data_IF_814244673638
#
_entry.id   IF_814244673638
#
_cell.length_a   1.000
_cell.length_b   1.000
_cell.length_c   1.000
_cell.angle_alpha   90.00
_cell.angle_beta   90.00
_cell.angle_gamma   90.00
#
_symmetry.space_group_name_H-M   'P 1'
#
loop_
_entity.id
_entity.type
_entity.pdbx_description
1 polymer ?
#
# COMPACT_ATOMS: atom_id res chain seq x y z
N UNK A 1 52.22 14.41 -1.91
CA UNK A 1 51.46 13.48 -1.55
C UNK A 1 50.28 13.91 -0.45
N UNK A 2 49.37 12.90 -0.23
CA UNK A 2 48.16 13.40 0.05
C UNK A 2 47.21 14.09 -0.86
N UNK A 3 46.18 13.43 -1.78
CA UNK A 3 44.95 13.38 -2.11
C UNK A 3 44.28 13.10 -1.24
N UNK A 4 43.19 13.85 -0.44
CA UNK A 4 42.15 14.13 -0.08
C UNK A 4 41.48 12.61 -0.69
N UNK A 5 40.82 11.63 -0.27
CA UNK A 5 39.69 10.94 -0.55
C UNK A 5 38.08 11.55 -0.68
N UNK A 6 37.82 12.20 -1.26
CA UNK A 6 36.25 12.63 -1.29
C UNK A 6 35.67 11.15 -0.68
N UNK A 7 35.49 11.43 0.57
CA UNK A 7 34.46 9.85 0.92
C UNK A 7 33.24 10.31 0.26
N UNK A 8 32.82 9.60 -1.35
CA UNK A 8 31.61 9.83 -1.52
C UNK A 8 30.52 9.10 -0.44
N UNK A 9 29.69 10.47 0.15
CA UNK A 9 28.34 10.64 0.72
C UNK A 9 27.11 9.80 -0.13
N UNK A 10 27.59 8.05 0.83
CA UNK A 10 26.47 7.10 -0.12
C UNK A 10 25.10 7.48 1.23
N UNK A 11 24.62 8.46 -0.18
CA UNK A 11 22.72 8.99 0.00
C UNK A 11 22.19 7.49 0.67
N UNK A 12 22.24 7.66 1.79
CA UNK A 12 21.15 6.55 2.44
C UNK A 12 20.27 6.73 2.42
N UNK A 13 19.11 6.40 1.21
CA UNK A 13 18.13 6.77 1.22
C UNK A 13 17.26 5.24 2.07
N UNK A 14 17.02 5.75 3.04
CA UNK A 14 15.87 4.65 3.90
C UNK A 14 14.41 4.89 2.79
N UNK A 15 14.08 3.87 2.35
CA UNK A 15 12.60 3.58 1.67
C UNK A 15 12.11 2.53 2.84
N UNK A 16 10.98 2.35 3.23
CA UNK A 16 9.82 1.74 3.98
C UNK A 16 10.17 0.12 3.44
N UNK A 17 11.14 -0.04 2.68
CA UNK A 17 11.39 -1.62 2.06
C UNK A 17 10.33 -2.60 1.62
N UNK A 18 9.22 -1.81 1.64
CA UNK A 18 8.14 -2.55 1.25
C UNK A 18 7.63 -3.14 -0.31
N UNK A 19 7.86 -4.04 -0.92
CA UNK A 19 7.71 -4.58 -2.64
C UNK A 19 6.29 -3.37 -2.83
N UNK A 20 6.96 -2.96 -3.74
CA UNK A 20 5.86 -1.85 -4.40
C UNK A 20 5.28 -2.10 -5.71
N UNK A 21 4.04 -2.47 -5.92
CA UNK A 21 3.58 -2.33 -7.17
C UNK A 21 3.27 -1.14 -7.74
N UNK A 22 3.61 -1.18 -9.13
CA UNK A 22 2.47 0.29 -10.09
C UNK A 22 1.29 -0.26 -10.39
N UNK A 23 0.12 0.03 -10.09
CA UNK A 23 -1.33 0.18 -11.09
C UNK A 23 -1.55 1.42 -11.35
N UNK A 24 -2.76 1.20 -12.05
CA UNK A 24 -3.52 1.84 -12.84
C UNK A 24 -4.82 1.99 -12.30
N UNK A 25 -5.34 3.50 -11.65
CA UNK A 25 -6.54 3.90 -11.39
C UNK A 25 -6.85 5.22 -11.45
N UNK A 26 -7.74 5.31 -12.46
CA UNK A 26 -8.07 6.91 -12.56
C UNK A 26 -7.49 7.50 -14.21
N UNK A 27 -6.84 6.83 -14.98
CA UNK A 27 -5.78 7.15 -15.97
C UNK A 27 -4.37 7.16 -15.44
N UNK A 28 -4.27 6.96 -13.80
CA UNK A 28 -2.94 7.60 -13.68
C UNK A 28 -2.32 6.34 -12.92
N UNK A 29 -1.02 6.33 -12.95
CA UNK A 29 -0.27 5.46 -12.56
C UNK A 29 -0.19 5.56 -10.54
N UNK A 30 -0.17 4.42 -9.53
CA UNK A 30 -0.69 4.80 -8.32
C UNK A 30 0.39 3.48 -8.14
N UNK A 31 1.38 4.14 -7.10
CA UNK A 31 2.00 2.83 -6.25
C UNK A 31 1.10 2.39 -5.01
N UNK A 32 1.34 0.90 -5.11
CA UNK A 32 0.55 -0.20 -3.91
C UNK A 32 1.51 -0.76 -3.30
N UNK A 33 1.84 -0.80 -1.67
CA UNK A 33 2.91 -1.22 -1.03
C UNK A 33 2.32 -2.65 -0.82
N UNK A 34 2.74 -3.55 -1.08
CA UNK A 34 2.74 -5.34 -0.20
C UNK A 34 3.20 -5.54 1.18
N UNK A 35 2.38 -5.39 2.31
CA UNK A 35 2.29 -5.42 2.84
C UNK A 35 2.01 -6.60 4.24
N UNK A 36 2.50 -7.45 4.67
CA UNK A 36 2.32 -8.93 5.32
C UNK A 36 2.10 -8.45 6.73
N UNK A 37 2.51 -7.08 7.11
CA UNK A 37 2.56 -6.76 8.52
C UNK A 37 1.44 -6.18 8.68
N UNK A 38 0.47 -5.89 8.12
CA UNK A 38 -1.01 -5.48 8.28
C UNK A 38 -1.64 -6.80 8.29
N UNK A 39 -2.81 -6.84 8.72
CA UNK A 39 -4.04 -7.58 8.74
C UNK A 39 -5.04 -7.45 7.81
N UNK A 40 -4.89 -6.02 7.32
CA UNK A 40 -6.39 -5.40 6.31
C UNK A 40 -5.70 -4.89 5.36
N UNK A 41 -6.20 -5.09 4.30
CA UNK A 41 -5.69 -3.80 3.13
C UNK A 41 -6.32 -2.26 3.58
N UNK A 42 -5.40 -0.97 3.89
CA UNK A 42 -5.58 -0.34 4.08
C UNK A 42 -4.94 1.15 3.12
N UNK A 43 -6.00 1.90 3.36
CA UNK A 43 -5.62 3.47 2.21
C UNK A 43 -5.48 4.69 3.18
N UNK A 44 -5.02 5.62 2.47
CA UNK A 44 -5.05 6.84 2.99
C UNK A 44 -6.19 7.40 2.19
N UNK A 45 -6.58 8.75 3.12
CA UNK A 45 -7.56 9.04 2.76
C UNK A 45 -7.79 10.62 0.87
N UNK A 46 -6.46 10.64 0.58
CA UNK A 46 -6.96 10.91 -0.59
C UNK A 46 -7.22 9.62 -1.89
N UNK A 47 -6.92 8.14 -1.19
CA UNK A 47 -7.80 7.50 -2.35
C UNK A 47 -9.28 7.57 -2.50
N UNK A 48 -10.00 8.19 -1.52
CA UNK A 48 -11.64 8.75 -1.39
C UNK A 48 -11.89 8.91 -2.23
N UNK A 49 -11.36 9.79 -3.44
CA UNK A 49 -11.62 10.64 -4.63
C UNK A 49 -11.81 9.45 -6.00
N UNK A 50 -11.87 7.99 -5.93
CA UNK A 50 -11.40 7.37 -7.22
C UNK A 50 -12.09 6.50 -7.58
N UNK A 51 -13.13 5.96 -6.64
CA UNK A 51 -14.00 4.60 -6.35
C UNK A 51 -15.25 4.86 -6.14
N UNK A 52 -15.83 3.58 -5.73
CA UNK A 52 -16.89 3.39 -4.77
C UNK A 52 -16.68 3.29 -3.11
N UNK A 53 -17.31 3.72 -2.49
CA UNK A 53 -17.92 3.23 -1.42
C UNK A 53 -18.86 2.23 -1.13
N UNK A 54 -18.22 1.52 0.14
CA UNK A 54 -18.92 0.30 0.06
C UNK A 54 -19.74 0.87 1.62
N UNK A 55 -21.11 0.01 1.17
CA UNK A 55 -22.34 -0.10 2.11
C UNK A 55 -21.94 -0.71 3.53
N UNK A 56 -21.05 -1.30 3.40
CA UNK A 56 -20.82 -2.77 4.60
C UNK A 56 -19.79 -1.78 5.51
N UNK A 57 -20.18 -2.06 6.90
CA UNK A 57 -19.58 -1.39 7.99
C UNK A 57 -17.63 -2.33 7.78
N UNK A 58 -16.75 -1.17 8.23
CA UNK A 58 -15.72 -1.34 8.24
C UNK A 58 -15.40 -2.76 9.24
N UNK A 59 -14.28 -3.79 8.95
CA UNK A 59 -14.12 -4.73 9.85
C UNK A 59 -13.99 -4.89 11.13
N UNK A 60 -12.87 -3.44 11.33
CA UNK A 60 -12.58 -2.70 12.71
C UNK A 60 -12.51 -1.23 12.72
N UNK A 61 -12.75 -0.62 13.85
CA UNK A 61 -12.98 0.63 13.87
C UNK A 61 -11.57 1.69 13.85
N UNK A 62 -10.69 0.29 14.47
CA UNK A 62 -9.31 1.12 14.64
C UNK A 62 -7.96 0.10 14.41
N UNK A 63 -6.75 0.79 13.02
CA UNK A 63 -5.46 -0.06 13.20
C UNK A 63 -4.56 0.36 13.89
N UNK A 64 -3.58 -0.61 14.31
CA UNK A 64 -2.37 -0.52 15.09
C UNK A 64 -1.21 -0.45 13.96
N UNK A 65 -0.74 1.26 13.67
CA UNK A 65 0.09 1.05 13.07
C UNK A 65 1.93 0.39 14.01
N UNK A 66 3.08 0.32 13.30
CA UNK A 66 4.38 0.43 13.72
C UNK A 66 4.57 1.15 14.62
N UNK A 67 4.97 0.65 16.11
CA UNK A 67 4.63 2.04 17.08
C UNK A 67 3.74 1.86 18.47
N UNK A 68 3.08 1.37 17.87
CA UNK A 68 1.40 0.46 18.31
C UNK A 68 0.48 1.87 18.72
N UNK A 69 0.57 3.16 18.39
CA UNK A 69 -0.26 4.41 17.48
C UNK A 69 -1.51 3.44 17.19
N UNK A 70 -3.00 3.64 17.83
CA UNK A 70 -3.96 3.57 16.86
C UNK A 70 -4.28 4.26 16.14
N UNK A 71 -4.97 3.66 14.55
CA UNK A 71 -5.36 5.23 14.19
C UNK A 71 -6.92 4.62 13.85
N UNK A 72 -8.11 5.31 13.28
CA UNK A 72 -8.92 5.48 13.22
C UNK A 72 -9.45 5.09 11.67
N UNK A 73 -10.35 3.85 11.52
CA UNK A 73 -10.80 3.66 10.27
C UNK A 73 -12.01 4.61 10.39
N UNK A 74 -12.31 5.09 9.03
CA UNK A 74 -13.47 5.95 8.61
C UNK A 74 -14.23 5.11 7.91
N UNK A 75 -13.94 4.36 6.78
CA UNK A 75 -15.01 3.34 6.28
C UNK A 75 -14.10 2.51 5.14
N UNK A 76 -14.76 1.36 5.03
CA UNK A 76 -13.92 0.53 3.76
C UNK A 76 -14.47 0.88 2.40
N UNK A 77 -13.69 1.25 1.49
CA UNK A 77 -13.67 1.06 -0.11
C UNK A 77 -13.36 0.62 -1.28
N UNK A 78 -13.63 0.02 -2.36
CA UNK A 78 -13.53 -1.01 -3.31
C UNK A 78 -12.84 -0.16 -4.29
N UNK A 79 -11.86 -0.26 -4.41
CA UNK A 79 -10.59 -0.11 -5.75
C UNK A 79 -10.74 -1.52 -7.07
N UNK A 80 -10.98 -1.06 -8.16
CA UNK A 80 -10.47 -1.64 -9.31
C UNK A 80 -9.24 -1.09 -9.96
N UNK A 81 -8.29 -1.58 -9.65
CA UNK A 81 -6.72 -1.77 -10.05
C UNK A 81 -6.14 -2.41 -11.09
N UNK A 82 -5.59 -1.62 -12.00
CA UNK A 82 -5.47 -2.30 -13.36
C UNK A 82 -3.64 -2.55 -13.22
N UNK A 83 -3.32 -3.71 -13.54
CA UNK A 83 -1.62 -4.26 -13.11
C UNK A 83 -0.89 -3.78 -14.34
N UNK A 84 0.64 -3.35 -14.14
CA UNK A 84 1.24 -3.36 -15.57
C UNK A 84 0.78 -4.31 -16.64
N UNK A 85 0.25 -5.63 -16.16
CA UNK A 85 0.04 -6.83 -17.33
C UNK A 85 -1.64 -6.54 -18.05
N UNK A 86 -2.11 -5.24 -17.17
CA UNK A 86 -3.46 -4.82 -18.03
C UNK A 86 -5.00 -5.92 -17.02
N UNK A 87 -4.16 -6.67 -16.10
CA UNK A 87 -5.10 -7.13 -15.16
C UNK A 87 -6.05 -6.57 -13.96
N UNK A 88 -7.07 -6.52 -14.30
CA UNK A 88 -7.75 -5.69 -13.24
C UNK A 88 -8.46 -6.93 -11.84
N UNK A 89 -7.80 -5.99 -11.04
CA UNK A 89 -7.23 -6.73 -9.30
C UNK A 89 -8.27 -5.77 -8.22
N UNK A 90 -9.39 -6.24 -7.90
CA UNK A 90 -10.26 -5.48 -6.96
C UNK A 90 -9.77 -5.66 -5.30
N UNK A 91 -9.78 -4.95 -4.59
CA UNK A 91 -8.65 -4.72 -3.62
C UNK A 91 -10.22 -3.83 -2.84
N UNK A 92 -10.67 -4.36 -1.53
CA UNK A 92 -11.32 -3.66 -0.45
C UNK A 92 -10.30 -3.48 0.22
N UNK A 93 -10.48 -1.86 0.78
CA UNK A 93 -9.33 -1.58 1.78
C UNK A 93 -10.33 -0.22 2.75
N UNK A 94 -9.81 -0.19 4.19
CA UNK A 94 -9.84 0.25 5.23
C UNK A 94 -9.13 2.03 4.77
N UNK A 95 -10.09 2.73 5.00
CA UNK A 95 -10.19 4.00 4.91
C UNK A 95 -9.24 4.54 6.16
N UNK A 96 -7.64 5.06 6.47
CA UNK A 96 -7.35 5.47 7.82
C UNK A 96 -7.13 7.32 8.00
N UNK A 97 -7.66 7.42 8.99
CA UNK A 97 -7.65 8.69 9.35
C UNK A 97 -6.06 9.41 9.42
N UNK A 98 -5.56 9.97 9.10
CA UNK A 98 -3.91 10.96 9.40
C UNK A 98 -3.29 9.97 8.36
N UNK A 99 -3.63 9.15 7.45
CA UNK A 99 -2.92 8.69 6.09
C UNK A 99 -2.96 9.54 5.13
N UNK A 100 -3.00 9.95 4.45
CA UNK A 100 -2.73 10.56 2.27
C UNK A 100 -3.10 9.69 1.37
N UNK A 101 -1.55 9.63 1.10
CA UNK A 101 -1.09 8.50 -0.23
C UNK A 101 -1.12 7.50 0.08
N UNK A 102 -0.80 6.53 1.07
CA UNK A 102 -0.11 5.47 1.17
C UNK A 102 -1.46 4.57 0.75
N UNK A 103 -0.89 3.42 0.37
CA UNK A 103 -2.08 2.19 0.52
C UNK A 103 -1.07 1.07 0.75
N UNK A 104 -1.80 0.03 1.08
CA UNK A 104 -1.22 -1.27 1.60
C UNK A 104 -2.05 -2.47 1.50
N UNK A 105 -1.35 -3.46 0.81
CA UNK A 105 -2.27 -4.47 0.72
C UNK A 105 -1.79 -5.66 1.59
N UNK A 106 -2.61 -5.75 2.56
CA UNK A 106 -2.77 -6.88 3.84
C UNK A 106 -2.93 -8.08 3.43
N UNK A 107 -2.74 -8.67 4.71
CA UNK A 107 -2.94 -10.32 4.41
C UNK A 107 -4.40 -10.64 4.12
N UNK A 108 -5.68 -9.71 4.61
CA UNK A 108 -6.52 -10.31 4.15
C UNK A 108 -6.83 -10.49 2.18
N UNK A 109 -6.33 -9.35 1.86
CA UNK A 109 -6.42 -9.61 0.64
C UNK A 109 -5.02 -11.11 0.13
N UNK A 110 -3.95 -10.93 0.60
CA UNK A 110 -2.65 -11.91 0.39
C UNK A 110 -3.47 -13.35 0.57
N UNK A 111 -4.31 -13.33 1.34
CA UNK A 111 -4.65 -15.22 1.64
C UNK A 111 -5.62 -15.33 1.09
N UNK A 112 -7.37 -14.72 0.88
CA UNK A 112 -7.78 -14.32 0.10
C UNK A 112 -7.58 -15.06 -2.03
N UNK A 113 -6.69 -14.32 -1.99
CA UNK A 113 -6.05 -14.53 -3.11
C UNK A 113 -4.80 -15.83 -3.69
N UNK A 114 -4.30 -16.30 -2.26
CA UNK A 114 -3.46 -17.06 -1.81
C UNK A 114 -2.19 -16.32 -3.01
N UNK A 115 -2.15 -15.43 -2.48
CA UNK A 115 -1.24 -14.36 -3.71
C UNK A 115 0.31 -14.54 -3.10
N UNK A 116 1.66 -15.08 -3.78
CA UNK A 116 3.04 -14.67 -4.12
C UNK A 116 3.40 -13.16 -3.80
N UNK A 117 4.35 -13.24 -2.77
CA UNK A 117 5.23 -11.41 -3.25
C UNK A 117 6.57 -11.96 -4.24
N UNK A 118 6.49 -11.56 -5.51
CA UNK A 118 7.79 -11.40 -5.87
C UNK A 118 8.63 -10.17 -5.73
N UNK A 119 9.36 -10.21 -4.78
CA UNK A 119 10.83 -9.09 -4.60
C UNK A 119 11.29 -8.87 -5.40
N UNK A 120 11.29 -9.63 -6.70
CA UNK A 120 12.34 -9.10 -7.05
C UNK A 120 11.35 -8.14 -8.68
N UNK A 121 10.45 -8.15 -8.93
CA UNK A 121 9.28 -7.34 -9.42
C UNK A 121 8.79 -6.55 -8.70
N UNK A 122 8.58 -6.54 -7.50
CA UNK A 122 7.82 -5.62 -6.35
C UNK A 122 5.97 -5.86 -6.65
N UNK A 123 6.31 -7.15 -7.03
CA UNK A 123 4.49 -7.37 -7.53
C UNK A 123 3.83 -8.95 -6.54
N UNK A 124 2.56 -8.56 -6.95
CA UNK A 124 1.87 -9.76 -6.45
C UNK A 124 1.27 -10.70 -7.46
N UNK A 125 1.56 -12.28 -7.35
CA UNK A 125 1.11 -13.23 -8.59
C UNK A 125 0.03 -13.86 -7.88
#
# INVERSE_FOLDING_TARGET
>A
MMTANAGKDMNVVAGDGLPTAMMMIDRQHRQVKIDSGTRYCVAGTDWMMREERMKTSAPVQYVKGIGGFLLNVIVVWSFDLTNVYGQSVKVDACIIDGCTNEFLVGVDFLEKHRATVDFDFGEVR
#
